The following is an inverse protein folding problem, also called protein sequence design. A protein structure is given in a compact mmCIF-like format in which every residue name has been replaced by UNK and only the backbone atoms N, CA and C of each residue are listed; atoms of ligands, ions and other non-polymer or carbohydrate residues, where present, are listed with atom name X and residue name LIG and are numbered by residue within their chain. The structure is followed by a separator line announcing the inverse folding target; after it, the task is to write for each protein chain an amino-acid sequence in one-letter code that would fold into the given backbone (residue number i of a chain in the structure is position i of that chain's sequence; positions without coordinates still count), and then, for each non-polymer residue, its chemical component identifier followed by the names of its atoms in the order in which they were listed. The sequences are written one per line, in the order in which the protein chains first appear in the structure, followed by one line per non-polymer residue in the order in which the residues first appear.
data_IF_461713683224
#
_entry.id   IF_461713683224
#
_cell.length_a   1.000
_cell.length_b   1.000
_cell.length_c   1.000
_cell.angle_alpha   90.00
_cell.angle_beta   90.00
_cell.angle_gamma   90.00
#
_symmetry.space_group_name_H-M   'P 1'
#
loop_
_entity.id
_entity.type
_entity.pdbx_description
1 polymer ?
#
# COMPACT_ATOMS: atom_id res chain seq x y z
N UNK A 1 1.18 -0.13 -22.41
CA UNK A 1 2.46 -1.17 -22.23
C UNK A 1 2.03 -1.14 -20.84
N UNK A 2 1.41 -2.74 -20.28
CA UNK A 2 1.53 -3.28 -19.45
C UNK A 2 1.06 -2.95 -17.60
N UNK A 3 -0.03 -3.00 -17.18
CA UNK A 3 0.04 -3.02 -15.82
C UNK A 3 0.32 -4.17 -15.12
N UNK A 4 1.89 -4.35 -15.19
CA UNK A 4 2.70 -5.20 -14.32
C UNK A 4 3.44 -4.94 -13.22
N UNK A 5 3.50 -3.74 -12.92
CA UNK A 5 3.98 -3.69 -11.34
C UNK A 5 3.16 -3.92 -10.37
N UNK A 6 1.67 -4.05 -10.72
CA UNK A 6 0.89 -4.33 -9.29
C UNK A 6 0.85 -5.93 -9.21
N UNK A 7 1.32 -6.79 -9.92
CA UNK A 7 2.13 -8.10 -10.07
C UNK A 7 3.59 -8.45 -10.06
N UNK A 8 4.32 -7.30 -10.46
CA UNK A 8 5.85 -7.76 -10.64
C UNK A 8 6.07 -7.30 -9.18
N UNK A 9 5.63 -6.07 -8.39
CA UNK A 9 6.04 -6.06 -6.83
C UNK A 9 6.35 -7.14 -6.17
N UNK A 10 4.99 -7.65 -5.59
CA UNK A 10 4.97 -8.60 -4.70
C UNK A 10 5.76 -9.79 -5.23
N UNK A 11 6.48 -10.34 -6.62
CA UNK A 11 6.96 -11.48 -6.56
C UNK A 11 8.47 -10.96 -6.09
N UNK A 12 8.88 -9.74 -6.55
CA UNK A 12 10.49 -8.81 -6.17
C UNK A 12 9.99 -8.75 -4.56
N UNK A 13 9.25 -8.66 -3.64
CA UNK A 13 9.01 -8.48 -2.23
C UNK A 13 9.66 -10.63 -1.98
N UNK A 14 8.67 -11.02 -2.47
CA UNK A 14 8.71 -12.51 -2.30
C UNK A 14 10.57 -13.17 -2.43
N UNK A 15 11.35 -12.69 -3.33
CA UNK A 15 12.36 -12.84 -3.59
C UNK A 15 13.64 -11.65 -2.82
N UNK A 16 13.41 -10.97 -2.05
CA UNK A 16 13.29 -10.25 -1.25
C UNK A 16 13.92 -11.49 0.27
N UNK A 17 13.06 -12.01 0.39
CA UNK A 17 12.83 -13.05 1.43
C UNK A 17 13.25 -14.33 1.06
N UNK A 18 13.90 -14.43 -0.13
CA UNK A 18 14.48 -15.78 -0.11
C UNK A 18 15.23 -16.26 0.00
N UNK A 19 15.43 -17.67 0.71
CA UNK A 19 16.83 -18.38 0.92
C UNK A 19 18.22 -18.14 0.56
N UNK A 20 18.24 -17.85 -0.45
CA UNK A 20 19.53 -18.03 -0.96
C UNK A 20 19.59 -15.94 -1.58
N UNK A 21 20.93 -15.93 -1.09
CA UNK A 21 21.53 -14.40 -0.61
C UNK A 21 21.81 -14.12 -2.02
N UNK A 22 22.17 -14.72 -3.58
CA UNK A 22 21.74 -14.44 -4.69
C UNK A 22 20.48 -13.76 -5.04
N UNK A 23 19.55 -14.34 -4.87
CA UNK A 23 18.65 -13.88 -4.91
C UNK A 23 17.73 -12.62 -3.97
N UNK A 24 18.22 -12.62 -3.14
CA UNK A 24 17.86 -11.72 -2.41
C UNK A 24 18.62 -10.71 -2.93
N UNK A 25 19.86 -10.35 -2.93
CA UNK A 25 20.46 -9.42 -3.56
C UNK A 25 20.50 -8.87 -4.81
N UNK A 26 20.12 -9.54 -5.71
CA UNK A 26 19.58 -9.05 -7.00
C UNK A 26 18.01 -8.31 -7.17
N UNK A 27 16.64 -8.78 -5.80
CA UNK A 27 16.12 -8.66 -5.82
C UNK A 27 16.18 -7.02 -5.24
N UNK A 28 17.33 -6.58 -4.29
CA UNK A 28 17.00 -5.74 -3.21
C UNK A 28 17.73 -4.34 -4.40
N UNK A 29 18.73 -4.73 -5.62
CA UNK A 29 19.20 -4.01 -6.78
C UNK A 29 18.58 -3.66 -7.32
N UNK A 30 17.12 -4.78 -7.80
CA UNK A 30 16.07 -4.19 -8.88
C UNK A 30 15.26 -3.55 -8.25
N UNK A 31 14.81 -3.51 -7.10
CA UNK A 31 13.31 -2.63 -6.46
C UNK A 31 13.88 -1.01 -6.40
N UNK A 32 14.83 -0.60 -6.71
CA UNK A 32 15.42 0.89 -6.74
C UNK A 32 15.14 1.20 -7.78
N UNK A 33 15.46 0.38 -8.91
CA UNK A 33 15.11 0.59 -10.59
C UNK A 33 13.67 0.96 -11.35
N UNK A 34 12.86 -0.37 -10.29
CA UNK A 34 11.62 -0.35 -10.24
C UNK A 34 11.04 0.79 -10.47
N UNK A 35 11.52 1.72 -9.01
CA UNK A 35 10.86 2.64 -8.29
C UNK A 35 11.04 3.71 -8.84
N UNK A 36 11.80 3.78 -9.57
CA UNK A 36 12.21 5.06 -10.66
C UNK A 36 11.11 4.80 -11.73
N UNK A 37 10.20 4.58 -12.16
CA UNK A 37 9.00 4.16 -13.03
C UNK A 37 8.14 5.19 -12.04
N UNK A 38 7.85 5.48 -10.60
CA UNK A 38 7.33 6.07 -10.13
C UNK A 38 6.95 7.79 -10.65
N UNK A 39 5.98 8.67 -10.68
CA UNK A 39 5.56 9.61 -11.25
C UNK A 39 5.18 10.16 -10.27
N UNK A 40 4.45 9.77 -8.89
CA UNK A 40 3.84 10.73 -8.13
C UNK A 40 4.91 11.55 -7.33
N UNK A 41 5.31 12.88 -6.97
CA UNK A 41 6.36 13.28 -6.97
C UNK A 41 6.56 12.90 -5.52
N UNK A 42 5.44 13.19 -4.39
CA UNK A 42 5.84 12.69 -3.06
C UNK A 42 6.29 11.45 -2.89
N UNK A 43 5.97 10.45 -3.59
CA UNK A 43 6.64 9.06 -3.36
C UNK A 43 7.87 8.85 -3.85
N UNK A 44 8.09 9.70 -5.34
CA UNK A 44 9.68 9.74 -5.29
C UNK A 44 10.52 10.46 -5.26
N UNK A 45 10.28 11.38 -3.89
CA UNK A 45 11.20 12.10 -3.22
C UNK A 45 10.89 11.76 -1.97
N UNK A 46 9.76 12.39 -0.96
CA UNK A 46 9.66 12.41 0.44
C UNK A 46 9.86 10.83 0.77
N UNK A 47 8.71 10.06 0.27
CA UNK A 47 8.80 8.77 0.53
C UNK A 47 9.58 7.57 0.21
N UNK A 48 10.17 7.84 -0.88
CA UNK A 48 11.27 6.64 -1.73
C UNK A 48 11.78 6.01 -0.26
N UNK A 49 13.08 6.91 0.36
CA UNK A 49 13.67 5.83 1.06
C UNK A 49 12.62 4.75 2.32
N UNK A 50 11.35 5.51 2.94
CA UNK A 50 10.25 4.85 3.72
C UNK A 50 9.88 3.56 3.49
N UNK A 51 9.72 4.22 1.70
CA UNK A 51 9.07 2.55 1.08
C UNK A 51 9.79 1.53 0.38
N UNK A 52 10.78 2.16 0.24
CA UNK A 52 12.20 1.05 0.15
C UNK A 52 12.27 0.47 0.61
N UNK A 53 12.61 0.87 2.32
CA UNK A 53 13.15 0.02 3.55
C UNK A 53 12.01 -0.89 3.82
N UNK A 54 10.83 0.06 4.32
CA UNK A 54 9.76 -1.23 4.71
C UNK A 54 9.12 -2.41 3.49
N UNK A 55 9.71 -2.37 2.39
CA UNK A 55 9.62 -3.52 1.38
C UNK A 55 10.65 -4.49 1.33
N UNK A 56 11.59 -4.49 2.42
CA UNK A 56 12.91 -4.34 2.70
C UNK A 56 12.41 -5.34 4.40
N UNK A 57 12.03 -4.44 4.86
CA UNK A 57 12.30 -4.66 6.68
C UNK A 57 10.79 -4.50 6.80
N UNK A 58 10.33 -5.79 6.97
CA UNK A 58 8.77 -5.41 7.97
C UNK A 58 8.68 -4.52 9.46
N UNK A 59 9.49 -4.56 9.84
CA UNK A 59 9.40 -3.94 11.38
C UNK A 59 9.44 -2.61 11.07
N UNK A 60 9.77 -1.60 9.71
CA UNK A 60 9.89 -0.27 9.34
C UNK A 60 8.45 -0.31 9.07
N UNK A 61 7.41 -0.82 8.93
CA UNK A 61 6.12 -0.60 8.27
C UNK A 61 5.26 0.49 8.70
N UNK A 62 5.72 0.75 10.56
CA UNK A 62 4.90 1.85 10.98
C UNK A 62 5.56 2.86 10.56
N UNK A 63 7.30 3.13 10.84
CA UNK A 63 7.59 3.83 10.66
C UNK A 63 7.16 4.92 9.39
N UNK A 64 7.15 3.67 8.12
CA UNK A 64 6.40 3.97 6.68
C UNK A 64 5.33 4.76 6.71
N UNK A 65 4.41 4.10 6.86
CA UNK A 65 3.05 4.53 7.36
C UNK A 65 2.58 5.86 8.25
N UNK A 66 3.25 5.61 9.34
CA UNK A 66 3.46 7.70 9.65
C UNK A 66 4.11 8.49 8.59
N UNK A 67 5.01 8.68 8.13
CA UNK A 67 5.57 9.11 7.10
C UNK A 67 4.42 9.39 6.39
N UNK A 68 3.73 8.69 5.34
CA UNK A 68 2.92 8.59 4.60
C UNK A 68 1.60 9.50 5.41
N UNK A 69 1.31 8.78 6.19
CA UNK A 69 0.26 9.95 6.93
C UNK A 69 1.12 11.94 7.39
N UNK A 70 2.05 11.85 7.34
CA UNK A 70 2.95 13.25 7.42
C UNK A 70 2.85 13.74 6.24
N UNK A 71 2.69 13.23 4.95
CA UNK A 71 3.31 13.76 3.97
C UNK A 71 1.90 14.20 3.49
N UNK A 72 2.05 15.87 2.93
CA UNK A 72 1.14 16.47 2.61
C UNK A 72 0.74 15.99 0.42
N UNK A 73 -0.04 14.80 0.41
CA UNK A 73 0.12 15.10 -1.09
C UNK A 73 -0.84 15.94 -1.88
N UNK A 74 0.16 16.87 -2.75
CA UNK A 74 -0.39 17.96 -4.34
C UNK A 74 -0.57 16.74 -5.14
N UNK A 75 -0.01 16.03 -5.70
CA UNK A 75 -0.80 15.41 -6.51
C UNK A 75 -1.07 14.18 -6.25
N UNK A 76 -2.09 13.53 -7.60
CA UNK A 76 -2.75 12.17 -7.57
C UNK A 76 -2.12 11.23 -7.80
N UNK A 77 -2.93 10.23 -6.69
CA UNK A 77 -2.05 8.71 -6.28
C UNK A 77 -2.25 8.01 -7.91
N UNK A 78 -1.16 7.41 -8.45
CA UNK A 78 -0.90 6.72 -9.73
C UNK A 78 -0.53 5.42 -9.51
N UNK A 79 -1.46 4.12 -10.20
CA UNK A 79 -1.03 3.58 -10.26
C UNK A 79 0.51 2.43 -9.76
N UNK A 80 1.42 3.06 -10.18
CA UNK A 80 2.57 2.43 -10.09
C UNK A 80 2.82 2.69 -8.36
N UNK A 81 2.33 4.29 -8.05
CA UNK A 81 2.60 4.45 -6.21
C UNK A 81 1.97 3.31 -5.40
N UNK A 82 0.54 3.47 -5.66
CA UNK A 82 -0.23 2.19 -5.30
C UNK A 82 0.89 0.82 -5.18
N UNK A 83 1.20 0.40 -6.43
CA UNK A 83 1.77 -0.95 -6.25
C UNK A 83 3.06 -1.33 -5.70
N UNK A 84 3.67 0.12 -4.66
CA UNK A 84 4.65 0.30 -4.12
C UNK A 84 4.23 0.49 -3.01
N UNK A 85 3.47 0.75 -2.52
CA UNK A 85 2.67 1.39 -1.13
C UNK A 85 1.95 0.29 -0.79
N UNK A 86 0.94 -0.84 -1.33
CA UNK A 86 -0.34 -1.56 -1.26
C UNK A 86 0.24 -2.54 -0.36
N UNK A 87 1.29 -3.19 -0.10
CA UNK A 87 1.89 -4.50 0.11
C UNK A 87 2.50 -3.75 1.54
N UNK A 88 2.74 -2.57 1.70
CA UNK A 88 2.94 -2.16 2.69
C UNK A 88 1.73 -1.32 3.72
N UNK A 89 0.89 -1.62 3.14
CA UNK A 89 -0.57 -0.49 3.34
C UNK A 89 -1.61 -2.09 4.17
N UNK A 90 -1.46 -3.08 3.55
CA UNK A 90 -2.22 -4.40 3.45
C UNK A 90 -1.56 -5.31 4.75
N UNK A 91 -0.07 -5.12 4.72
CA UNK A 91 0.25 -5.61 5.82
C UNK A 91 0.66 -4.90 7.55
N UNK A 92 0.50 -3.62 7.25
CA UNK A 92 0.21 -3.23 8.30
C UNK A 92 -1.26 -2.92 9.00
N UNK A 93 -2.52 -3.42 7.84
CA UNK A 93 -3.95 -3.66 8.36
C UNK A 93 -4.02 -5.35 8.99
N UNK A 94 -3.25 -6.25 8.71
CA UNK A 94 -3.36 -7.26 8.44
C UNK A 94 -2.53 -7.46 10.33
N UNK A 95 -1.97 -6.51 10.89
CA UNK A 95 -0.45 -6.88 12.12
C UNK A 95 -1.44 -6.72 13.29
N UNK A 96 -1.17 -7.10 14.22
CA UNK A 96 -1.59 -7.26 15.88
C UNK A 96 -1.17 -6.43 16.28
N UNK A 97 -0.36 -5.17 16.41
CA UNK A 97 -0.29 -4.11 16.97
C UNK A 97 -1.38 -2.96 16.37
N UNK A 98 -2.08 -2.83 17.25
CA UNK A 98 -3.21 -1.62 17.53
C UNK A 98 -2.96 -0.54 16.69
N UNK A 99 -1.64 0.19 16.73
CA UNK A 99 -1.48 1.33 16.47
C UNK A 99 -1.18 1.37 14.78
N UNK A 100 -0.42 0.56 14.26
CA UNK A 100 -0.28 0.05 12.93
C UNK A 100 -1.81 -0.34 12.20
N UNK A 101 -2.51 -1.18 12.70
CA UNK A 101 -3.37 -1.36 12.06
C UNK A 101 -4.60 -0.45 11.97
N UNK A 102 -4.54 0.32 13.22
CA UNK A 102 -5.39 2.28 12.80
C UNK A 102 -4.66 2.87 11.86
N UNK A 103 -3.45 3.51 12.14
CA UNK A 103 -2.54 4.20 11.01
C UNK A 103 -2.64 3.64 9.81
N UNK A 104 -2.55 2.63 9.27
CA UNK A 104 -2.35 1.89 8.18
C UNK A 104 -3.68 1.78 7.40
N UNK A 105 -4.90 1.07 8.27
CA UNK A 105 -6.18 1.75 7.45
C UNK A 105 -6.69 3.06 7.54
N UNK A 106 -6.23 3.98 8.54
CA UNK A 106 -6.65 5.78 8.02
C UNK A 106 -5.55 6.11 6.69
N UNK A 107 -4.31 5.36 6.44
CA UNK A 107 -3.75 5.83 5.29
C UNK A 107 -4.28 4.90 4.24
N UNK A 108 -4.52 3.85 4.33
CA UNK A 108 -5.42 3.14 2.68
C UNK A 108 -6.65 4.10 2.65
N UNK A 109 -7.59 4.45 3.90
CA UNK A 109 -8.52 5.71 3.06
C UNK A 109 -7.58 6.60 2.30
N UNK A 110 -6.68 7.25 2.85
CA UNK A 110 -6.58 8.75 2.46
C UNK A 110 -5.81 8.56 0.72
N UNK A 111 -5.27 7.40 0.75
CA UNK A 111 -4.13 6.79 -0.27
C UNK A 111 -5.88 6.39 -1.24
N UNK A 112 -6.75 6.50 -0.96
CA UNK A 112 -7.90 6.08 -2.13
C UNK A 112 -8.47 7.32 -2.33
N UNK A 113 -8.34 7.83 -1.67
CA UNK A 113 -9.45 9.28 -1.87
C UNK A 113 -8.33 10.15 -2.53
N UNK A 114 -7.05 10.01 -2.89
CA UNK A 114 -6.21 10.78 -4.18
C UNK A 114 -6.21 9.99 -5.36
N UNK A 115 -6.59 8.69 -5.46
CA UNK A 115 -6.79 7.72 -7.05
C UNK A 115 -7.76 8.69 -7.51
N UNK A 116 -7.02 9.37 -8.95
CA UNK A 116 -7.75 9.79 -9.72
C UNK A 116 -8.36 8.73 -11.17
N UNK A 117 -8.25 7.90 -11.39
CA UNK A 117 -8.60 6.81 -11.82
C UNK A 117 -8.48 5.59 -11.37
N UNK A 118 -10.12 4.73 -11.74
CA UNK A 118 -10.49 4.00 -10.61
C UNK A 118 -9.82 2.50 -11.19
N UNK A 119 -9.49 2.61 -12.17
CA UNK A 119 -7.98 1.34 -13.18
C UNK A 119 -7.13 1.39 -12.23
N UNK A 120 -6.70 2.10 -11.49
CA UNK A 120 -5.42 1.86 -10.77
C UNK A 120 -5.61 1.97 -9.31
N UNK A 121 -6.74 1.59 -8.51
CA UNK A 121 -7.07 0.71 -7.71
C UNK A 121 -7.45 -0.92 -7.53
N UNK A 122 -8.41 -0.94 -8.98
CA UNK A 122 -8.95 -1.71 -8.79
C UNK A 122 -8.05 -3.11 -8.96
N UNK A 123 -6.82 -3.74 -9.15
CA UNK A 123 -6.11 -4.80 -8.86
C UNK A 123 -5.33 -5.10 -7.40
N UNK A 124 -5.91 -3.80 -6.77
CA UNK A 124 -5.63 -4.04 -4.85
C UNK A 124 -7.04 -3.81 -4.11
N UNK A 125 -8.70 -3.83 -5.08
CA UNK A 125 -9.68 -4.06 -4.43
C UNK A 125 -9.85 -5.51 -3.80
N UNK A 126 -9.54 -6.54 -4.20
CA UNK A 126 -9.89 -7.53 -3.63
C UNK A 126 -8.74 -8.16 -2.96
N UNK A 127 -7.88 -7.58 -2.43
CA UNK A 127 -7.26 -7.74 -1.81
C UNK A 127 -7.20 -6.75 -0.13
N UNK A 128 -7.97 -5.48 -0.50
CA UNK A 128 -8.42 -4.65 0.82
C UNK A 128 -9.70 -5.23 1.11
N UNK A 129 -10.55 -5.25 0.17
CA UNK A 129 -11.61 -5.73 0.70
C UNK A 129 -11.97 -6.22 1.89
N UNK A 130 -11.59 -7.72 1.50
CA UNK A 130 -11.80 -8.41 2.50
C UNK A 130 -11.19 -8.51 4.29
N UNK A 131 -9.78 -7.52 4.20
CA UNK A 131 -9.35 -7.00 5.14
C UNK A 131 -10.57 -5.89 5.91
N UNK A 132 -10.88 -5.16 5.24
CA UNK A 132 -11.61 -4.58 5.35
C UNK A 132 -12.84 -4.81 5.94
N UNK A 133 -13.52 -5.37 5.23
CA UNK A 133 -14.50 -6.58 6.04
C UNK A 133 -14.37 -6.89 7.46
N UNK A 134 -13.22 -7.52 7.49
CA UNK A 134 -13.26 -8.08 8.45
C UNK A 134 -12.52 -7.22 9.92
N UNK A 135 -12.31 -6.55 9.37
CA UNK A 135 -12.17 -5.14 10.41
C UNK A 135 -12.97 -4.46 10.66
N UNK A 136 -14.31 -4.14 10.20
CA UNK A 136 -15.74 -4.25 10.67
C UNK A 136 -16.24 -4.96 11.73
N UNK A 137 -15.87 -5.80 11.90
CA UNK A 137 -15.79 -6.57 12.97
C UNK A 137 -14.99 -6.96 14.44
N UNK A 138 -13.83 -5.54 14.50
CA UNK A 138 -12.76 -5.75 15.18
C UNK A 138 -13.25 -5.06 16.67
N UNK A 139 -12.86 -5.33 17.52
CA UNK A 139 -12.93 -5.23 19.14
C UNK A 139 -12.67 -4.05 19.26
N UNK A 140 -11.97 -3.20 18.97
CA UNK A 140 -11.92 -1.42 19.25
C UNK A 140 -12.37 -0.85 18.75
N UNK A 141 -13.40 -0.07 18.84
CA UNK A 141 -14.32 1.00 18.19
C UNK A 141 -13.61 1.69 17.10
N UNK A 142 -12.64 2.37 17.39
CA UNK A 142 -11.77 3.18 16.96
C UNK A 142 -11.62 2.68 15.13
N UNK A 143 -10.91 1.26 15.83
CA UNK A 143 -10.30 0.22 14.60
C UNK A 143 -11.68 0.60 13.45
N UNK A 144 -13.29 -0.22 13.81
CA UNK A 144 -14.28 -0.07 13.29
C UNK A 144 -14.06 1.17 12.37
N UNK A 145 -14.36 2.21 13.22
CA UNK A 145 -14.46 3.64 12.59
C UNK A 145 -14.08 3.88 11.58
N UNK A 146 -12.30 3.88 11.82
CA UNK A 146 -11.37 3.91 10.32
C UNK A 146 -11.63 3.29 9.42
N UNK A 147 -12.27 1.83 9.15
CA UNK A 147 -12.24 1.20 8.71
C UNK A 147 -13.17 1.33 7.66
N UNK A 148 -14.92 1.54 8.61
CA UNK A 148 -15.62 2.10 7.55
C UNK A 148 -15.27 3.34 6.78
N UNK A 149 -14.35 4.42 7.25
CA UNK A 149 -14.04 5.12 6.11
C UNK A 149 -13.16 4.94 5.25
N UNK A 150 -12.01 3.88 5.26
CA UNK A 150 -11.00 3.58 4.26
C UNK A 150 -12.22 2.45 3.32
N UNK A 151 -13.37 1.62 3.51
CA UNK A 151 -14.11 0.63 3.34
C UNK A 151 -15.22 1.68 1.92
N UNK A 152 -15.53 2.79 2.41
CA UNK A 152 -16.20 3.63 1.45
C UNK A 152 -15.38 4.68 0.65
N UNK A 153 -14.30 4.66 1.22
CA UNK A 153 -13.06 5.52 0.03
C UNK A 153 -12.68 4.55 -0.83
N UNK A 154 -12.24 3.52 -0.63
CA UNK A 154 -12.28 2.23 -1.57
C UNK A 154 -12.96 2.10 -2.53
N UNK A 155 -14.46 1.82 -1.99
CA UNK A 155 -15.45 1.49 -2.87
C UNK A 155 -15.67 3.19 -4.08
N UNK A 156 -15.57 4.15 -3.47
CA UNK A 156 -15.62 5.17 -3.83
C UNK A 156 -14.66 5.22 -5.51
N UNK A 157 -13.37 5.17 -4.89
CA UNK A 157 -12.80 5.04 -5.66
C UNK A 157 -12.18 4.27 -6.72
N UNK A 158 -12.50 2.98 -6.38
CA UNK A 158 -13.10 1.79 -7.58
C UNK A 158 -13.86 1.71 -8.57
N UNK A 159 -14.72 2.52 -7.85
CA UNK A 159 -16.09 2.98 -8.99
C UNK A 159 -17.24 2.12 -9.35
N UNK A 160 -17.15 1.44 -10.41
CA UNK A 160 -17.97 0.73 -11.25
C UNK A 160 -17.36 -0.38 -10.80
N UNK A 161 -15.86 -0.92 -10.86
CA UNK A 161 -15.43 -2.03 -10.99
C UNK A 161 -15.31 -2.94 -9.30
N UNK A 162 -16.69 -2.32 -8.56
CA UNK A 162 -16.77 -3.05 -7.33
C UNK A 162 -17.54 -4.41 -7.59
N UNK A 163 -18.60 -4.64 -8.42
CA UNK A 163 -19.49 -5.90 -9.12
C UNK A 163 -18.78 -6.63 -9.84
N UNK A 164 -18.88 -7.94 -9.58
CA UNK A 164 -18.22 -9.08 -10.20
C UNK A 164 -18.94 -9.34 -11.50
#
# INVERSE_FOLDING_TARGET
MGPCLPECIPLVIECINDSNAKVQTAAEEALPVLCSCVQNAEVASTLKEFILLALRKPDTTLECVEEVLMTTFCNPMDGTSLAFMMPIIIRGIKDANYELVKKATVCASNLCALVKDSSDIAPFVPLLMPLLEKNKEHSSPVIREVTVKAHTALVEGAGDLVDP
#
